data_IF_879619124441
#
_entry.id   IF_879619124441
#
_cell.length_a   1.000
_cell.length_b   1.000
_cell.length_c   1.000
_cell.angle_alpha   90.00
_cell.angle_beta   90.00
_cell.angle_gamma   90.00
#
_symmetry.space_group_name_H-M   'P 1'
#
loop_
_entity.id
_entity.type
_entity.pdbx_description
1 polymer ?
#
# COMPACT_ATOMS: atom_id res chain seq x y z
N UNK A 1 18.33 -47.29 -58.86
CA UNK A 1 19.28 -46.94 -57.57
C UNK A 1 18.30 -45.53 -57.42
N UNK A 2 17.33 -46.12 -56.43
CA UNK A 2 17.22 -46.49 -55.05
C UNK A 2 18.32 -45.51 -53.73
N UNK A 3 18.07 -44.97 -53.20
CA UNK A 3 17.01 -45.03 -52.07
C UNK A 3 16.46 -43.63 -51.39
N UNK A 4 15.27 -43.75 -51.08
CA UNK A 4 15.14 -42.53 -49.60
C UNK A 4 15.83 -41.98 -48.51
N UNK A 5 15.06 -40.65 -48.09
CA UNK A 5 15.06 -40.48 -46.78
C UNK A 5 13.48 -39.88 -46.98
N UNK A 6 12.83 -40.90 -45.53
CA UNK A 6 11.77 -39.93 -44.92
C UNK A 6 12.07 -39.76 -43.37
N UNK A 7 11.03 -39.28 -43.21
CA UNK A 7 10.75 -39.10 -41.63
C UNK A 7 11.24 -37.82 -40.59
N UNK A 8 10.55 -37.14 -39.87
CA UNK A 8 9.59 -37.05 -39.11
C UNK A 8 9.44 -35.78 -38.02
N UNK A 9 8.29 -35.51 -37.85
CA UNK A 9 8.53 -34.64 -36.17
C UNK A 9 8.89 -32.96 -35.99
N UNK A 10 8.30 -32.05 -35.73
CA UNK A 10 6.44 -31.95 -35.24
C UNK A 10 6.80 -30.56 -34.69
N UNK A 11 5.91 -30.14 -33.83
CA UNK A 11 5.64 -29.20 -32.84
C UNK A 11 5.71 -27.32 -33.78
N UNK A 12 4.03 -27.17 -33.41
CA UNK A 12 3.91 -25.32 -33.41
C UNK A 12 4.64 -24.97 -32.17
N UNK A 13 5.04 -24.35 -32.49
CA UNK A 13 5.46 -23.07 -31.29
C UNK A 13 4.11 -21.65 -31.72
N UNK A 14 3.20 -21.85 -30.77
CA UNK A 14 2.34 -20.40 -30.86
C UNK A 14 3.90 -19.43 -30.27
N UNK A 15 4.22 -18.42 -30.64
CA UNK A 15 4.94 -17.36 -29.73
C UNK A 15 3.39 -16.81 -29.13
N UNK A 16 3.88 -17.35 -27.74
CA UNK A 16 2.95 -17.16 -26.47
C UNK A 16 2.22 -15.51 -26.72
N UNK A 17 1.34 -15.14 -26.78
CA UNK A 17 0.73 -13.73 -26.23
C UNK A 17 1.49 -12.99 -25.12
N UNK A 18 2.61 -11.91 -25.50
CA UNK A 18 2.72 -11.09 -24.51
C UNK A 18 2.10 -10.59 -23.92
N UNK A 19 1.49 -11.29 -22.90
CA UNK A 19 0.59 -10.82 -21.33
C UNK A 19 1.32 -9.29 -21.27
N UNK A 20 0.92 -8.29 -21.57
CA UNK A 20 1.26 -6.76 -21.58
C UNK A 20 0.77 -6.81 -20.06
N UNK A 21 1.65 -7.44 -18.94
CA UNK A 21 1.50 -7.19 -18.06
C UNK A 21 1.06 -5.94 -17.18
N UNK A 22 0.15 -5.51 -17.33
CA UNK A 22 -0.39 -4.20 -16.38
C UNK A 22 0.58 -3.12 -16.49
N UNK A 23 1.17 -2.50 -17.25
CA UNK A 23 1.83 -1.44 -16.39
C UNK A 23 0.80 -0.50 -15.42
N UNK A 24 1.48 -0.69 -14.41
CA UNK A 24 0.62 -0.52 -13.10
C UNK A 24 1.68 1.04 -12.67
N UNK A 25 2.54 1.08 -13.96
CA UNK A 25 3.66 2.58 -13.84
C UNK A 25 3.12 3.96 -14.30
N UNK A 26 2.33 4.50 -13.83
CA UNK A 26 2.01 5.63 -14.09
C UNK A 26 1.33 6.32 -12.10
N UNK A 27 2.34 6.81 -10.71
CA UNK A 27 2.22 7.80 -10.39
C UNK A 27 2.31 9.04 -11.16
N UNK A 28 1.29 9.80 -10.47
CA UNK A 28 1.21 10.82 -11.06
C UNK A 28 1.96 11.79 -12.03
N UNK A 29 3.00 11.56 -13.41
CA UNK A 29 3.92 12.32 -13.92
C UNK A 29 4.29 13.82 -13.66
N UNK A 30 2.77 14.33 -13.13
CA UNK A 30 2.64 15.52 -13.25
C UNK A 30 3.25 16.72 -12.13
N UNK A 31 2.87 15.35 -10.81
CA UNK A 31 3.93 15.95 -9.55
C UNK A 31 5.35 15.41 -9.85
N UNK A 32 6.05 14.38 -10.32
CA UNK A 32 7.23 14.34 -9.84
C UNK A 32 7.42 13.48 -9.00
N UNK A 33 6.38 12.43 -8.79
CA UNK A 33 6.30 10.95 -7.71
C UNK A 33 6.32 9.82 -8.82
N UNK A 34 7.33 9.29 -8.17
CA UNK A 34 6.90 7.57 -8.94
C UNK A 34 7.32 7.00 -7.68
N UNK A 35 7.23 5.62 -8.08
CA UNK A 35 7.38 4.48 -7.04
C UNK A 35 8.88 4.55 -6.37
N UNK A 36 9.08 4.03 -5.15
CA UNK A 36 10.03 4.25 -4.54
C UNK A 36 10.37 2.39 -4.25
N UNK A 37 11.75 2.35 -4.46
CA UNK A 37 12.49 0.78 -3.99
C UNK A 37 12.17 0.65 -2.68
N UNK A 38 12.01 -1.00 -2.69
CA UNK A 38 11.40 -1.30 -0.66
C UNK A 38 12.75 -2.62 -0.70
N UNK A 39 13.34 -2.30 0.46
CA UNK A 39 13.87 -3.57 1.07
C UNK A 39 12.86 -4.59 1.89
N UNK A 40 11.79 -4.22 2.48
CA UNK A 40 10.93 -4.72 3.39
C UNK A 40 9.56 -3.39 3.49
N UNK A 41 8.41 -3.73 4.07
CA UNK A 41 7.49 -3.30 4.47
C UNK A 41 7.05 -3.95 5.64
N UNK A 42 6.53 -3.42 6.69
CA UNK A 42 5.67 -3.31 7.86
C UNK A 42 4.95 -2.53 8.46
N UNK A 43 3.39 -3.51 8.80
CA UNK A 43 2.48 -2.65 9.35
C UNK A 43 1.86 -3.24 11.02
N UNK A 44 1.99 -2.20 11.87
CA UNK A 44 1.49 -2.40 12.97
C UNK A 44 -0.11 -1.47 13.38
N UNK A 45 -1.23 -2.30 14.33
CA UNK A 45 -1.84 -1.64 14.49
C UNK A 45 -1.87 -1.11 15.95
N UNK A 46 -2.54 0.03 16.10
CA UNK A 46 -3.09 0.67 17.23
C UNK A 46 -4.60 1.22 17.18
N UNK A 47 -5.16 0.81 17.27
CA UNK A 47 -7.07 0.30 17.48
C UNK A 47 -6.80 0.65 15.91
N UNK A 48 -8.10 2.25 15.20
CA UNK A 48 -8.52 2.66 13.98
C UNK A 48 -7.05 2.89 13.21
N UNK A 49 -5.84 3.04 13.99
CA UNK A 49 -4.59 3.80 13.30
C UNK A 49 -3.56 2.35 12.82
N UNK A 50 -2.71 2.20 11.71
CA UNK A 50 -1.71 1.40 11.28
C UNK A 50 -0.69 2.49 11.20
N UNK A 51 0.35 1.80 11.26
CA UNK A 51 1.76 2.66 11.21
C UNK A 51 2.36 1.33 10.47
N UNK A 52 2.53 2.11 9.12
CA UNK A 52 3.50 1.55 8.11
C UNK A 52 4.77 1.84 7.69
N UNK A 53 5.57 1.11 8.10
CA UNK A 53 7.10 1.50 8.08
C UNK A 53 7.59 0.53 6.64
N UNK A 54 8.59 1.46 6.06
CA UNK A 54 8.60 0.96 4.97
C UNK A 54 10.86 1.30 5.12
N UNK A 55 11.45 0.15 4.56
CA UNK A 55 13.18 0.34 4.28
C UNK A 55 12.80 0.35 2.95
N UNK A 56 14.30 0.87 2.31
CA UNK A 56 14.65 0.84 1.01
C UNK A 56 16.09 1.13 0.41
N UNK A 57 16.24 1.82 -0.43
CA UNK A 57 17.23 2.62 -1.25
C UNK A 57 17.16 3.13 -1.95
N UNK A 58 17.43 4.63 -1.83
CA UNK A 58 17.25 5.96 -2.98
C UNK A 58 18.31 6.12 -3.78
N UNK A 59 18.77 6.42 -4.94
CA UNK A 59 19.53 6.67 -5.86
C UNK A 59 20.97 7.49 -4.94
N UNK A 60 20.15 8.63 -4.37
CA UNK A 60 21.07 9.49 -3.66
C UNK A 60 20.25 10.16 -2.69
N UNK A 61 21.21 11.11 -1.60
CA UNK A 61 20.15 12.07 -0.42
C UNK A 61 19.12 12.75 -1.17
N UNK A 62 18.74 13.39 -2.26
CA UNK A 62 18.31 14.17 -2.94
C UNK A 62 17.22 13.61 -3.36
N UNK A 63 16.58 12.58 -2.98
CA UNK A 63 15.17 12.05 -3.09
C UNK A 63 14.31 11.99 -1.81
N UNK A 64 13.40 12.38 -1.57
CA UNK A 64 12.29 12.33 -1.21
C UNK A 64 11.57 10.89 -0.91
N UNK A 65 10.80 10.10 0.36
CA UNK A 65 10.15 9.19 0.12
C UNK A 65 9.30 9.60 0.91
N UNK A 66 7.97 9.11 0.51
CA UNK A 66 6.51 8.94 0.89
C UNK A 66 5.60 7.65 1.09
N UNK A 67 4.54 7.59 1.78
CA UNK A 67 3.61 7.01 1.87
C UNK A 67 2.17 7.42 1.39
N UNK A 68 1.50 7.24 0.30
CA UNK A 68 0.39 8.01 0.05
C UNK A 68 -0.99 7.19 -0.02
N UNK A 69 -2.03 7.56 -0.16
CA UNK A 69 -3.24 6.70 -0.15
C UNK A 69 -3.36 6.70 -1.83
N UNK A 70 -3.53 5.05 -2.51
CA UNK A 70 -3.20 4.71 -3.53
C UNK A 70 -4.91 5.72 -4.13
N UNK A 71 -4.99 6.42 -5.30
CA UNK A 71 -6.18 6.65 -6.07
C UNK A 71 -7.10 5.65 -6.35
N UNK A 72 -7.24 4.27 -6.03
CA UNK A 72 -8.02 3.59 -6.83
C UNK A 72 -8.90 3.01 -5.62
N UNK A 73 -10.18 3.71 -6.07
CA UNK A 73 -11.21 3.38 -4.84
C UNK A 73 -11.71 2.14 -4.99
N UNK A 74 -10.95 1.36 -3.80
CA UNK A 74 -10.95 0.26 -3.40
C UNK A 74 -11.48 0.23 -1.88
N UNK A 75 -12.13 -1.26 -1.51
CA UNK A 75 -11.74 -1.45 0.00
C UNK A 75 -11.13 -2.62 0.03
N UNK A 76 -10.32 -2.96 1.01
CA UNK A 76 -9.61 -1.77 1.95
C UNK A 76 -9.11 -0.74 1.24
N UNK A 77 -8.77 0.16 2.08
CA UNK A 77 -7.95 1.43 1.01
C UNK A 77 -6.36 0.81 0.91
N UNK A 78 -6.02 0.92 -0.32
CA UNK A 78 -4.48 0.57 -0.45
C UNK A 78 -3.68 1.94 -0.75
N UNK A 79 -1.99 1.46 -0.46
CA UNK A 79 -1.42 2.60 -0.46
C UNK A 79 -0.22 2.18 -1.23
N UNK A 80 0.47 3.47 -2.05
CA UNK A 80 1.74 3.64 -2.77
C UNK A 80 2.85 4.05 -2.02
N UNK A 81 3.96 3.17 -2.30
CA UNK A 81 5.30 3.88 -1.94
C UNK A 81 6.04 4.45 -2.85
N UNK A 82 6.12 5.68 -3.02
CA UNK A 82 6.41 6.82 -3.81
C UNK A 82 8.04 7.34 -3.32
N UNK A 83 8.74 7.87 -3.90
CA UNK A 83 9.73 8.88 -4.10
C UNK A 83 9.62 10.02 -5.11
N UNK A 84 10.62 10.88 -5.04
CA UNK A 84 10.57 12.10 -5.69
C UNK A 84 12.28 12.43 -5.78
N UNK A 85 12.70 13.17 -6.57
CA UNK A 85 13.59 14.21 -6.50
C UNK A 85 13.44 15.60 -5.92
N UNK A 86 13.83 16.45 -4.66
CA UNK A 86 14.13 17.16 -4.42
C UNK A 86 15.48 18.67 -5.05
N UNK A 87 14.44 19.23 -4.96
CA UNK A 87 15.39 20.39 -5.81
C UNK A 87 17.17 20.59 -4.83
N UNK A 88 17.79 20.65 -5.60
CA UNK A 88 19.48 21.38 -5.51
C UNK A 88 20.28 19.80 -5.66
N UNK A 89 21.39 20.05 -5.50
CA UNK A 89 22.60 19.46 -5.92
C UNK A 89 22.78 18.57 -4.77
N UNK A 90 22.95 17.06 -5.14
CA UNK A 90 23.08 15.69 -4.05
C UNK A 90 24.25 15.11 -4.50
N UNK A 91 25.19 14.27 -3.79
CA UNK A 91 26.51 13.60 -3.90
C UNK A 91 25.44 11.99 -4.60
N UNK A 92 25.79 11.66 -5.98
CA UNK A 92 25.63 10.43 -6.38
C UNK A 92 25.98 9.34 -5.65
N UNK A 93 25.71 8.68 -4.40
CA UNK A 93 25.55 7.65 -4.20
C UNK A 93 24.12 7.51 -3.26
N UNK A 94 24.27 6.00 -3.34
CA UNK A 94 23.17 4.95 -2.61
C UNK A 94 22.72 4.75 -1.24
N UNK A 95 21.48 5.69 -1.07
CA UNK A 95 21.10 5.95 0.03
C UNK A 95 20.36 5.53 0.67
N UNK A 96 20.68 3.90 2.01
CA UNK A 96 19.09 3.16 2.51
C UNK A 96 18.65 4.43 3.53
N UNK A 97 16.98 4.05 3.23
CA UNK A 97 16.03 4.88 3.97
C UNK A 97 15.36 3.69 4.94
N UNK A 98 14.64 4.30 5.53
CA UNK A 98 13.47 4.44 6.51
C UNK A 98 12.35 5.54 6.78
N UNK A 99 11.14 4.93 6.38
CA UNK A 99 10.28 5.95 6.39
C UNK A 99 8.90 5.12 7.40
N UNK A 100 8.24 5.99 7.81
CA UNK A 100 6.75 5.65 8.83
C UNK A 100 5.88 6.56 8.34
N UNK A 101 4.77 6.19 8.04
CA UNK A 101 3.30 7.00 8.42
C UNK A 101 2.36 6.44 8.70
N UNK A 102 1.46 7.54 9.65
CA UNK A 102 0.53 6.51 10.27
C UNK A 102 -0.82 6.68 9.24
N UNK A 103 -1.87 5.67 9.02
CA UNK A 103 -2.68 5.63 8.35
C UNK A 103 -4.22 5.17 9.22
N UNK A 104 -5.40 5.77 8.62
CA UNK A 104 -6.31 5.28 9.19
C UNK A 104 -6.55 4.22 8.27
N UNK A 105 -7.27 3.06 8.90
CA UNK A 105 -7.15 1.47 8.58
C UNK A 105 -8.11 0.92 8.82
N UNK A 106 -9.14 0.22 8.56
CA UNK A 106 -10.27 -0.88 9.11
C UNK A 106 -9.38 -1.67 9.94
N UNK A 107 -10.47 -1.67 11.16
CA UNK A 107 -9.96 -2.36 12.29
C UNK A 107 -9.74 -3.89 12.48
N UNK A 108 -11.13 -4.50 10.93
CA UNK A 108 -11.58 -5.94 11.08
C UNK A 108 -10.23 -6.03 9.85
N UNK A 109 -9.70 -5.26 8.91
CA UNK A 109 -8.49 -5.84 7.91
C UNK A 109 -7.39 -6.38 8.19
N UNK A 110 -6.84 -7.55 8.10
CA UNK A 110 -5.66 -8.43 8.72
C UNK A 110 -4.76 -8.08 7.82
N UNK A 111 -4.63 -7.22 6.57
CA UNK A 111 -3.77 -6.57 5.88
C UNK A 111 -3.89 -5.82 4.91
N UNK A 112 -2.71 -5.08 4.88
CA UNK A 112 -2.79 -3.91 3.98
C UNK A 112 -1.96 -4.25 2.89
N UNK A 113 -2.18 -3.33 1.68
CA UNK A 113 -1.94 -3.75 0.40
C UNK A 113 -0.60 -2.51 0.07
N UNK A 114 0.12 -2.28 -0.36
CA UNK A 114 1.48 -1.20 -0.89
C UNK A 114 1.99 -1.98 -2.03
N UNK A 115 1.67 -0.87 -3.13
CA UNK A 115 2.66 -0.22 -4.11
C UNK A 115 3.40 0.04 -3.92
N UNK A 116 5.12 -0.52 -4.89
CA UNK A 116 6.13 0.15 -4.66
C UNK A 116 6.79 -0.65 -5.88
N UNK A 117 8.26 0.55 -6.66
CA UNK A 117 8.86 0.26 -7.72
C UNK A 117 8.75 -1.34 -8.42
N UNK A 118 8.51 -2.39 -7.59
CA UNK A 118 8.68 -4.07 -7.75
C UNK A 118 7.58 -5.06 -7.76
N UNK A 119 6.33 -3.73 -7.54
CA UNK A 119 5.09 -4.60 -7.75
C UNK A 119 4.25 -3.98 -6.75
N UNK A 120 3.82 -4.83 -5.67
CA UNK A 120 2.70 -5.09 -4.89
C UNK A 120 2.96 -6.04 -3.62
N UNK A 121 2.77 -5.43 -2.56
CA UNK A 121 3.32 -6.35 -1.20
C UNK A 121 1.52 -6.40 -0.43
N UNK A 122 1.56 -7.45 -0.39
CA UNK A 122 0.27 -7.45 0.61
C UNK A 122 1.23 -7.74 1.86
N UNK A 123 0.86 -6.58 2.92
CA UNK A 123 1.04 -6.75 4.53
C UNK A 123 0.18 -7.05 5.60
N UNK A 124 0.72 -8.19 6.47
CA UNK A 124 -0.11 -8.65 7.38
C UNK A 124 0.25 -7.62 8.53
N UNK A 125 -0.96 -6.99 9.03
CA UNK A 125 -1.15 -5.92 10.19
C UNK A 125 -1.15 -6.88 11.16
N UNK A 126 0.10 -6.34 11.90
CA UNK A 126 0.65 -7.01 13.34
C UNK A 126 -0.04 -6.28 14.49
N UNK A 127 -0.07 -6.43 15.74
CA UNK A 127 -0.60 -5.68 17.04
C UNK A 127 0.73 -5.03 17.43
N UNK A 128 0.36 -3.92 17.70
CA UNK A 128 1.87 -3.01 17.97
C UNK A 128 2.17 -3.67 19.57
N UNK A 129 3.56 -4.57 19.43
CA UNK A 129 3.93 -5.09 20.75
C UNK A 129 4.38 -4.23 21.68
N UNK A 130 5.37 -4.14 22.79
CA UNK A 130 6.00 -3.94 23.85
C UNK A 130 6.47 -2.38 23.33
N UNK A 131 7.59 -3.25 22.34
CA UNK A 131 8.41 -1.97 21.30
C UNK A 131 7.68 -1.48 20.70
N UNK A 132 6.32 -1.26 20.37
CA UNK A 132 5.50 0.16 19.93
C UNK A 132 4.95 0.82 20.73
N UNK A 133 4.66 0.15 22.39
CA UNK A 133 3.82 1.09 23.27
C UNK A 133 3.44 2.51 23.51
N UNK A 134 4.83 2.90 23.43
CA UNK A 134 4.88 4.01 23.39
C UNK A 134 3.83 4.73 21.87
N UNK A 135 4.02 4.32 20.94
CA UNK A 135 3.21 5.08 20.20
C UNK A 135 1.38 4.49 19.95
N UNK A 136 1.39 3.10 20.57
CA UNK A 136 -0.03 2.58 21.11
C UNK A 136 -0.19 3.73 22.37
N UNK A 137 0.06 4.12 23.02
CA UNK A 137 -0.22 5.07 24.16
C UNK A 137 -0.70 6.45 23.61
N UNK A 138 -0.08 7.24 22.57
CA UNK A 138 -0.31 8.58 21.97
C UNK A 138 -1.55 8.60 20.81
N UNK A 139 -1.62 7.11 20.68
CA UNK A 139 -2.55 7.21 19.00
C UNK A 139 -3.51 7.37 19.67
N UNK A 140 -4.91 8.35 19.41
CA UNK A 140 -6.01 7.77 20.10
C UNK A 140 -7.10 6.44 19.52
N UNK A 141 -6.70 5.57 20.43
CA UNK A 141 -7.48 4.01 20.50
C UNK A 141 -9.16 4.00 20.49
N UNK A 142 -9.20 5.10 20.60
CA UNK A 142 -10.84 5.52 21.08
C UNK A 142 -11.67 4.73 20.16
N UNK A 143 -12.23 3.45 21.31
CA UNK A 143 -13.31 2.55 20.42
C UNK A 143 -14.62 3.40 20.18
N UNK A 144 -15.51 3.06 18.89
CA UNK A 144 -16.33 4.06 19.07
C UNK A 144 -17.21 4.05 19.72
N UNK A 145 -17.79 5.13 20.45
CA UNK A 145 -18.85 4.81 21.64
C UNK A 145 -19.89 4.26 21.26
N UNK A 146 -20.34 3.10 22.10
CA UNK A 146 -21.85 2.15 21.08
C UNK A 146 -22.83 3.59 21.11
N UNK A 147 -23.04 3.59 20.31
CA UNK A 147 -24.64 4.24 19.64
C UNK A 147 -25.10 4.40 21.12
N UNK A 148 -25.78 5.26 21.59
CA UNK A 148 -26.50 5.46 22.74
C UNK A 148 -28.37 5.00 22.14
N UNK A 149 -28.55 3.94 22.45
CA UNK A 149 -30.05 4.04 21.84
C UNK A 149 -30.82 4.72 21.58
N UNK A 150 -31.12 5.61 20.37
CA UNK A 150 -32.43 6.47 19.77
C UNK A 150 -33.27 6.42 20.94
N UNK A 151 -33.92 7.67 21.87
CA UNK A 151 -34.95 7.97 22.39
C UNK A 151 -35.84 7.61 22.22
N UNK A 152 -36.85 6.70 22.68
CA UNK A 152 -38.03 5.90 21.22
C UNK A 152 -38.93 7.52 22.08
N UNK A 153 -38.98 7.71 20.35
CA UNK A 153 -40.26 8.70 20.11
C UNK A 153 -41.13 8.48 21.02
N UNK A 154 -41.36 9.16 21.58
CA UNK A 154 -43.22 9.79 22.52
C UNK A 154 -43.85 9.90 21.22
N UNK A 155 -44.99 8.74 21.42
CA UNK A 155 -46.11 9.40 20.34
C UNK A 155 -46.54 10.50 20.79
N UNK A 156 -46.69 11.24 19.77
CA UNK A 156 -46.95 12.51 19.78
C UNK A 156 -48.56 12.33 20.73
N UNK A 157 -48.51 13.17 21.26
CA UNK A 157 -49.93 13.35 22.18
C UNK A 157 -50.96 14.75 21.25
N UNK A 158 -52.10 14.59 21.21
CA UNK A 158 -52.77 15.38 20.53
C UNK A 158 -52.84 16.49 22.11
N UNK A 159 -52.97 17.93 21.60
CA UNK A 159 -53.25 19.01 22.74
C UNK A 159 -55.00 18.78 22.65
N UNK A 160 -55.22 18.68 24.52
CA UNK A 160 -56.53 18.77 24.62
C UNK A 160 -56.98 20.40 24.44
N UNK A 161 -58.63 20.49 23.38
CA UNK A 161 -59.14 21.89 23.60
C UNK A 161 -58.81 23.26 23.50
#
# INVERSE_FOLDING_TARGET
>A
MTTERATDLGSGATPAEDSDAGSLGRVDATTGWQFAQRTWIRAFRAGRHVLLLAEGRVPDPGFEVDVQRSPLRVFPQQYDLVQRRRPGFFPAVLVPYRHAEVVLFPVEAPVVVVHHADGSDSVDVEEAEEDLAGFAAVVPTARPAATPPRPRSRPWAPRPG
#
